data_IF_590692147961
#
_entry.id   IF_590692147961
#
_cell.length_a   1.000
_cell.length_b   1.000
_cell.length_c   1.000
_cell.angle_alpha   90.00
_cell.angle_beta   90.00
_cell.angle_gamma   90.00
#
_symmetry.space_group_name_H-M   'P 1'
#
loop_
_entity.id
_entity.type
_entity.pdbx_description
1 polymer ?
#
# COMPACT_ATOMS: atom_id res chain seq x y z
N UNK A 1 -35.26 -0.10 26.54
CA UNK A 1 -35.67 -0.97 27.27
C UNK A 1 -37.14 -1.61 27.15
N UNK A 2 -37.13 -2.83 27.10
CA UNK A 2 -38.44 -3.16 27.43
C UNK A 2 -38.25 -4.26 28.57
N UNK A 3 -39.68 -3.65 29.65
CA UNK A 3 -39.61 -4.56 30.48
C UNK A 3 -40.88 -5.41 30.59
N UNK A 4 -40.43 -6.73 31.80
CA UNK A 4 -42.09 -7.59 31.75
C UNK A 4 -42.50 -7.69 32.56
N UNK A 5 -43.54 -8.18 32.54
CA UNK A 5 -44.64 -7.99 33.43
C UNK A 5 -44.75 -8.10 34.98
N UNK A 6 -43.36 -8.45 35.53
CA UNK A 6 -43.10 -8.45 36.36
C UNK A 6 -41.59 -6.88 37.13
N UNK A 7 -41.88 -6.28 36.34
CA UNK A 7 -40.71 -5.58 36.36
C UNK A 7 -38.74 -6.07 35.69
N UNK A 8 -38.79 -7.00 35.04
CA UNK A 8 -37.50 -7.39 34.81
C UNK A 8 -37.19 -6.65 33.57
N UNK A 9 -36.35 -6.50 33.40
CA UNK A 9 -35.78 -5.94 32.09
C UNK A 9 -35.23 -6.93 30.85
N UNK A 10 -36.37 -7.11 30.09
CA UNK A 10 -36.44 -8.20 28.86
C UNK A 10 -35.55 -8.70 27.64
N UNK A 11 -35.28 -7.07 27.46
CA UNK A 11 -34.18 -6.04 26.61
C UNK A 11 -33.82 -5.23 26.57
N UNK A 12 -32.54 -4.65 26.63
CA UNK A 12 -32.15 -3.53 26.24
C UNK A 12 -30.97 -3.25 25.35
N UNK A 13 -31.46 -2.01 24.44
CA UNK A 13 -30.41 -1.77 23.32
C UNK A 13 -29.25 -0.97 24.41
N UNK A 14 -27.58 -1.10 24.44
CA UNK A 14 -26.80 -0.64 25.21
C UNK A 14 -25.66 -0.17 23.65
N UNK A 15 -25.42 0.94 23.55
CA UNK A 15 -23.74 0.83 22.75
C UNK A 15 -23.01 0.53 23.22
N UNK A 16 -21.96 -0.63 22.72
CA UNK A 16 -21.13 -1.21 23.62
C UNK A 16 -20.03 -0.43 23.83
N UNK A 17 -20.15 0.82 23.90
CA UNK A 17 -18.99 1.93 24.61
C UNK A 17 -19.96 2.38 25.76
N UNK A 18 -21.13 1.83 25.83
CA UNK A 18 -21.52 2.26 27.18
C UNK A 18 -21.15 0.74 28.34
N UNK A 19 -21.07 -0.18 27.86
CA UNK A 19 -20.41 -1.24 29.14
C UNK A 19 -18.91 -1.04 29.80
N UNK A 20 -19.10 -1.55 31.01
CA UNK A 20 -17.65 -1.32 31.63
C UNK A 20 -16.23 -2.23 31.08
N UNK A 21 -15.81 -1.67 31.19
CA UNK A 21 -14.19 -2.68 30.89
C UNK A 21 -14.36 -3.87 31.70
N UNK A 22 -14.22 -5.14 31.16
CA UNK A 22 -14.28 -6.37 32.14
C UNK A 22 -12.49 -6.43 33.00
N UNK A 23 -12.79 -6.75 33.75
CA UNK A 23 -11.11 -6.73 34.89
C UNK A 23 -11.10 -8.28 34.85
N UNK A 24 -10.18 -8.88 34.45
CA UNK A 24 -10.07 -10.08 35.19
C UNK A 24 -8.85 -10.40 36.07
N UNK A 25 -8.99 -10.93 36.92
CA UNK A 25 -7.77 -11.38 38.59
C UNK A 25 -6.99 -12.68 37.62
N UNK A 26 -7.60 -13.16 36.94
CA UNK A 26 -7.13 -14.57 37.18
C UNK A 26 -7.11 -15.31 35.63
N UNK A 27 -7.63 -14.74 34.89
CA UNK A 27 -7.95 -15.21 33.47
C UNK A 27 -8.26 -16.58 33.14
N UNK A 28 -9.39 -17.12 33.92
CA UNK A 28 -10.09 -18.65 34.16
C UNK A 28 -10.98 -18.99 33.08
N UNK A 29 -11.87 -17.88 32.45
CA UNK A 29 -12.67 -18.13 31.43
C UNK A 29 -12.14 -17.56 30.62
N UNK A 30 -10.68 -17.55 29.98
CA UNK A 30 -10.42 -17.34 28.41
C UNK A 30 -10.64 -15.94 28.11
N UNK A 31 -10.36 -15.65 26.71
CA UNK A 31 -10.46 -13.97 26.44
C UNK A 31 -11.52 -14.12 25.68
N UNK A 32 -12.92 -13.49 26.64
CA UNK A 32 -13.73 -13.20 26.11
C UNK A 32 -15.27 -14.21 26.40
N UNK A 33 -15.81 -14.16 27.33
CA UNK A 33 -17.26 -14.88 27.42
C UNK A 33 -18.51 -14.58 26.55
N UNK A 34 -18.86 -15.62 25.72
CA UNK A 34 -19.87 -15.31 25.24
C UNK A 34 -21.03 -14.89 25.99
N UNK A 35 -21.20 -13.70 25.44
CA UNK A 35 -22.68 -13.28 26.25
C UNK A 35 -24.09 -13.84 26.07
N UNK A 36 -24.12 -14.59 26.69
CA UNK A 36 -24.75 -16.01 26.57
C UNK A 36 -26.82 -15.64 26.31
N UNK A 37 -26.97 -14.76 25.15
CA UNK A 37 -28.56 -14.45 25.05
C UNK A 37 -28.85 -14.89 23.56
N UNK A 38 -27.99 -15.19 22.55
CA UNK A 38 -28.54 -15.18 21.76
C UNK A 38 -27.82 -16.29 20.71
N UNK A 39 -26.40 -16.65 20.89
CA UNK A 39 -26.29 -17.81 20.28
C UNK A 39 -25.22 -17.79 19.19
N UNK A 40 -25.14 -16.45 18.93
CA UNK A 40 -24.41 -15.90 17.43
C UNK A 40 -23.44 -14.95 17.54
N UNK A 41 -22.38 -14.49 18.51
CA UNK A 41 -21.41 -13.97 18.42
C UNK A 41 -20.39 -13.70 19.49
N UNK A 42 -18.74 -13.82 19.80
CA UNK A 42 -18.15 -13.54 20.40
C UNK A 42 -17.73 -12.05 20.31
N UNK A 43 -17.92 -11.19 21.61
CA UNK A 43 -17.15 -10.31 21.89
C UNK A 43 -15.80 -10.02 21.66
N UNK A 44 -15.30 -9.08 21.16
CA UNK A 44 -13.74 -9.13 20.63
C UNK A 44 -13.16 -7.96 21.37
N UNK A 45 -11.84 -7.81 22.04
CA UNK A 45 -11.30 -6.66 22.68
C UNK A 45 -10.48 -6.18 21.22
N UNK A 46 -10.21 -4.77 21.35
CA UNK A 46 -9.34 -3.78 20.41
C UNK A 46 -7.81 -4.01 21.29
N UNK A 47 -7.58 -4.68 22.33
CA UNK A 47 -6.29 -4.28 23.05
C UNK A 47 -6.40 -4.14 23.87
N UNK A 48 -5.26 -4.33 25.04
CA UNK A 48 -5.13 -3.91 26.24
C UNK A 48 -5.35 -2.26 27.04
N UNK A 49 -6.01 -2.16 28.02
CA UNK A 49 -5.91 -1.15 28.73
C UNK A 49 -4.49 -1.09 29.96
N UNK A 50 -3.73 0.02 29.32
CA UNK A 50 -2.31 -0.06 29.51
C UNK A 50 -2.42 0.74 31.17
N UNK A 51 -3.77 1.39 31.38
CA UNK A 51 -3.96 2.07 32.69
C UNK A 51 -4.30 1.30 33.86
N UNK A 52 -4.92 -0.21 33.32
CA UNK A 52 -5.21 -1.52 34.34
C UNK A 52 -5.26 -2.29 34.03
N UNK A 53 -4.19 -3.20 35.06
CA UNK A 53 -3.97 -4.51 34.64
C UNK A 53 -4.91 -5.56 34.47
N UNK A 54 -4.67 -6.43 33.56
CA UNK A 54 -5.75 -7.56 33.60
C UNK A 54 -7.24 -6.48 32.50
N UNK A 55 -7.08 -5.64 32.16
CA UNK A 55 -8.22 -5.08 31.74
C UNK A 55 -8.07 -5.03 29.93
N UNK A 56 -9.15 -5.86 29.48
CA UNK A 56 -9.20 -5.46 27.89
C UNK A 56 -10.71 -4.74 27.05
N UNK A 57 -9.55 -3.84 26.29
CA UNK A 57 -10.67 -2.48 25.75
C UNK A 57 -11.86 -3.62 24.72
N UNK A 58 -13.20 -3.68 24.57
CA UNK A 58 -14.58 -3.96 24.24
C UNK A 58 -14.31 -3.45 22.68
N UNK A 59 -14.09 -4.80 21.86
CA UNK A 59 -14.69 -3.48 20.75
C UNK A 59 -16.49 -3.11 20.03
N UNK A 60 -16.10 -1.39 19.41
CA UNK A 60 -17.78 -1.22 19.33
C UNK A 60 -18.27 -1.77 18.38
N UNK A 61 -17.85 -2.98 17.61
CA UNK A 61 -18.38 -3.51 16.84
C UNK A 61 -18.32 -5.19 17.04
N UNK A 62 -18.89 -5.88 16.32
CA UNK A 62 -18.88 -7.43 16.28
C UNK A 62 -18.25 -7.85 14.93
N UNK A 63 -16.89 -8.63 15.11
CA UNK A 63 -16.07 -9.51 13.95
C UNK A 63 -16.29 -10.29 13.69
N UNK A 64 -16.36 -11.32 12.87
CA UNK A 64 -16.75 -12.45 12.42
C UNK A 64 -15.40 -12.66 11.51
N UNK A 65 -14.62 -13.69 12.51
CA UNK A 65 -13.74 -14.85 11.83
C UNK A 65 -14.20 -15.99 11.56
N UNK A 66 -14.67 -16.23 10.57
CA UNK A 66 -14.53 -17.91 10.31
C UNK A 66 -13.27 -18.32 10.18
N UNK A 67 -12.72 -19.11 10.54
CA UNK A 67 -11.41 -19.87 10.10
C UNK A 67 -11.29 -20.75 10.68
N UNK A 68 -11.30 -22.55 10.47
CA UNK A 68 -11.40 -23.82 10.07
C UNK A 68 -10.81 -24.34 11.52
N UNK A 69 -9.31 -23.30 11.86
CA UNK A 69 -8.19 -23.69 12.21
C UNK A 69 -8.13 -23.19 13.70
N UNK A 70 -9.34 -22.62 13.54
CA UNK A 70 -9.39 -21.88 15.41
C UNK A 70 -10.73 -21.93 16.08
N UNK A 71 -11.01 -23.39 15.56
CA UNK A 71 -12.64 -23.44 16.39
C UNK A 71 -12.59 -24.24 17.50
N UNK A 72 -13.11 -24.07 18.12
CA UNK A 72 -13.15 -24.26 19.64
C UNK A 72 -12.97 -24.08 21.28
N UNK A 73 -11.75 -23.52 21.13
CA UNK A 73 -10.73 -23.82 22.23
C UNK A 73 -9.98 -22.66 23.08
N UNK A 74 -9.99 -21.82 21.57
CA UNK A 74 -9.10 -20.41 21.70
C UNK A 74 -9.56 -18.75 21.98
N UNK A 75 -9.18 -17.89 22.43
CA UNK A 75 -9.47 -16.61 22.68
C UNK A 75 -8.78 -16.00 21.39
N UNK A 76 -9.08 -15.09 21.36
CA UNK A 76 -8.10 -13.83 20.16
C UNK A 76 -8.30 -12.61 20.46
N UNK A 77 -7.46 -11.68 20.62
CA UNK A 77 -7.72 -10.29 20.28
C UNK A 77 -6.84 -9.83 19.53
N UNK A 78 -6.95 -8.83 19.00
CA UNK A 78 -6.50 -7.74 17.79
C UNK A 78 -5.51 -6.38 19.01
N UNK A 79 -4.36 -6.72 18.91
CA UNK A 79 -3.66 -5.52 19.63
C UNK A 79 -4.02 -4.49 18.79
N UNK A 80 -4.00 -2.78 18.49
CA UNK A 80 -3.65 -1.75 17.45
C UNK A 80 -2.52 -1.94 17.78
N UNK A 81 -1.73 -1.85 16.48
CA UNK A 81 -1.27 -0.88 15.82
C UNK A 81 0.41 -1.60 16.69
N UNK A 82 1.22 -1.95 16.43
CA UNK A 82 2.20 -1.92 16.66
C UNK A 82 3.66 -1.10 15.87
N UNK A 83 4.74 -0.63 16.47
CA UNK A 83 5.72 -0.19 15.77
C UNK A 83 6.79 -1.06 15.45
N UNK A 84 6.36 -1.24 13.82
CA UNK A 84 7.67 -2.05 13.28
C UNK A 84 7.66 -1.05 12.08
N UNK A 85 7.99 0.40 11.88
CA UNK A 85 8.48 1.05 10.70
C UNK A 85 9.47 0.37 10.24
N UNK A 86 9.66 -0.28 8.65
CA UNK A 86 10.47 -0.16 7.38
C UNK A 86 10.85 1.46 7.12
N UNK A 87 12.08 1.37 6.94
CA UNK A 87 12.51 2.62 6.17
C UNK A 87 12.00 2.72 4.75
N UNK A 88 11.23 3.98 4.29
CA UNK A 88 10.67 3.72 2.73
C UNK A 88 12.17 4.34 2.02
N UNK A 89 12.08 3.04 1.48
CA UNK A 89 13.61 2.87 0.16
C UNK A 89 13.31 2.67 -0.64
N UNK A 90 13.96 3.03 -1.77
CA UNK A 90 14.04 2.91 -3.46
C UNK A 90 14.96 1.32 -3.51
N UNK A 91 14.24 0.24 -4.53
CA UNK A 91 14.85 -0.79 -4.83
C UNK A 91 15.48 -1.20 -6.14
N UNK A 92 14.62 -1.21 -7.05
CA UNK A 92 15.19 -1.22 -8.27
C UNK A 92 14.50 -0.69 -9.01
N UNK A 93 15.12 -0.22 -10.34
CA UNK A 93 14.18 0.08 -11.85
C UNK A 93 14.19 -0.51 -12.95
N UNK A 94 13.33 -1.01 -14.14
CA UNK A 94 13.56 -1.46 -15.17
C UNK A 94 12.45 -0.84 -16.45
N UNK A 95 13.64 -0.44 -17.91
CA UNK A 95 12.52 0.35 -18.75
C UNK A 95 12.69 -0.22 -19.86
N UNK A 96 11.82 -0.25 -20.60
CA UNK A 96 11.44 -0.78 -22.01
C UNK A 96 10.66 0.15 -23.02
N UNK A 97 11.12 0.29 -24.56
CA UNK A 97 10.44 0.83 -25.35
C UNK A 97 9.92 -0.25 -26.36
N UNK A 98 8.79 0.04 -27.07
CA UNK A 98 7.97 -0.85 -28.14
C UNK A 98 7.42 -0.17 -28.93
N UNK A 99 7.33 -0.58 -30.62
CA UNK A 99 6.42 0.04 -31.21
C UNK A 99 4.87 0.14 -31.75
N UNK A 100 4.78 -1.60 -31.28
CA UNK A 100 4.38 -2.28 -32.20
C UNK A 100 3.75 -3.68 -31.30
N UNK A 101 4.31 -4.27 -30.64
CA UNK A 101 4.03 -5.28 -29.87
C UNK A 101 2.88 -4.87 -29.12
N UNK A 102 1.85 -5.96 -28.87
CA UNK A 102 0.73 -6.06 -27.33
C UNK A 102 0.61 -7.54 -27.07
N UNK A 103 1.07 -7.74 -25.67
CA UNK A 103 1.14 -6.87 -24.99
C UNK A 103 2.84 -6.59 -25.41
N UNK A 104 2.96 -5.23 -24.46
CA UNK A 104 4.60 -5.06 -24.36
C UNK A 104 5.12 -5.49 -22.81
N UNK A 105 5.88 -6.72 -23.17
CA UNK A 105 6.82 -7.59 -21.78
C UNK A 105 8.02 -7.29 -21.30
N UNK A 106 8.14 -7.28 -20.13
CA UNK A 106 10.12 -6.66 -19.75
C UNK A 106 9.75 -7.24 -18.58
N UNK A 107 11.11 -8.17 -17.60
CA UNK A 107 11.34 -8.55 -16.43
C UNK A 107 11.26 -7.37 -15.66
N UNK A 108 11.26 -7.62 -14.58
CA UNK A 108 11.73 -6.59 -13.41
C UNK A 108 11.52 -6.98 -12.21
N UNK A 109 12.71 -7.26 -11.69
CA UNK A 109 13.04 -7.62 -10.20
C UNK A 109 13.01 -7.18 -9.33
N UNK A 110 11.76 -7.37 -7.93
CA UNK A 110 11.17 -7.04 -7.00
C UNK A 110 12.36 -7.19 -5.67
N UNK A 111 12.70 -6.94 -5.54
CA UNK A 111 13.48 -7.41 -3.42
C UNK A 111 12.63 -8.05 -2.49
N UNK A 112 12.94 -8.99 -1.44
CA UNK A 112 12.44 -9.84 -0.80
C UNK A 112 12.81 -8.74 0.50
N UNK A 113 12.06 -7.79 0.54
CA UNK A 113 11.44 -6.67 1.63
C UNK A 113 10.28 -6.87 1.93
N UNK A 114 9.73 -6.47 3.21
CA UNK A 114 8.47 -6.17 3.58
C UNK A 114 7.89 -4.86 2.77
N UNK A 115 6.74 -4.80 2.93
CA UNK A 115 5.97 -3.58 2.29
C UNK A 115 6.44 -2.95 1.23
N UNK A 116 5.92 -3.72 0.02
CA UNK A 116 6.73 -3.25 -0.85
C UNK A 116 5.31 -2.45 -2.19
N UNK A 117 5.71 -1.68 -3.10
CA UNK A 117 5.06 -1.21 -4.32
C UNK A 117 6.26 -1.34 -5.20
N UNK A 118 5.02 -1.56 -6.35
CA UNK A 118 5.92 -1.62 -8.16
C UNK A 118 5.06 -0.16 -8.80
N UNK A 119 5.31 0.49 -8.87
CA UNK A 119 5.11 1.40 -9.67
C UNK A 119 5.65 1.43 -11.31
N UNK A 120 4.84 1.54 -12.09
CA UNK A 120 5.04 1.56 -13.82
C UNK A 120 4.44 2.44 -14.15
N UNK A 121 4.86 3.40 -15.02
CA UNK A 121 4.93 4.82 -15.73
C UNK A 121 4.72 3.94 -17.13
N UNK A 122 3.73 4.50 -17.92
CA UNK A 122 3.27 4.01 -19.75
C UNK A 122 3.39 5.48 -20.14
N UNK A 123 4.25 6.02 -20.92
CA UNK A 123 3.69 7.01 -21.79
C UNK A 123 3.75 5.81 -23.28
N UNK A 124 2.52 6.78 -23.63
CA UNK A 124 1.97 6.14 -25.50
C UNK A 124 2.50 7.79 -26.34
N UNK A 125 2.99 7.35 -27.56
CA UNK A 125 2.79 8.23 -28.39
C UNK A 125 1.57 8.85 -29.45
N UNK A 126 0.70 8.64 -28.54
CA UNK A 126 -0.84 8.98 -29.04
C UNK A 126 -1.86 9.05 -27.39
N UNK A 127 -2.53 9.88 -27.74
CA UNK A 127 -3.65 10.23 -26.22
C UNK A 127 -4.34 8.51 -26.69
N UNK A 128 -3.68 7.91 -26.00
CA UNK A 128 -4.53 6.01 -25.53
C UNK A 128 -3.99 5.68 -24.41
N UNK A 129 -4.42 5.15 -23.69
CA UNK A 129 -3.46 5.10 -22.55
C UNK A 129 -3.99 2.99 -22.60
N UNK A 130 -2.86 2.56 -21.67
CA UNK A 130 -3.04 0.93 -21.62
C UNK A 130 -4.51 0.69 -21.03
N UNK A 131 -5.19 -0.41 -21.65
CA UNK A 131 -6.26 -1.40 -21.10
C UNK A 131 -5.81 -2.02 -19.83
N UNK A 132 -4.82 -2.33 -19.68
CA UNK A 132 -4.25 -3.09 -18.55
C UNK A 132 -3.12 -3.54 -18.68
N UNK A 133 -2.57 -3.24 -16.85
CA UNK A 133 -0.76 -3.70 -17.07
C UNK A 133 -1.07 -4.70 -15.86
N UNK A 134 -0.08 -5.41 -15.51
CA UNK A 134 0.33 -6.84 -14.97
C UNK A 134 1.50 -6.99 -14.40
N UNK A 135 1.48 -7.43 -13.17
CA UNK A 135 2.86 -8.13 -12.71
C UNK A 135 3.15 -9.41 -12.00
N UNK A 136 3.32 -10.46 -12.65
CA UNK A 136 3.52 -11.94 -12.29
C UNK A 136 1.66 -11.98 -12.70
N UNK A 137 1.58 -11.40 -13.55
CA UNK A 137 -0.41 -11.99 -13.53
C UNK A 137 -1.16 -10.95 -12.68
N UNK A 138 -0.64 -10.77 -11.72
CA UNK A 138 -1.71 -9.84 -11.03
C UNK A 138 -1.79 -8.49 -11.73
N UNK A 139 -3.19 -8.36 -11.82
CA UNK A 139 -3.36 -6.69 -12.22
C UNK A 139 -3.08 -5.45 -11.20
N UNK A 140 -2.46 -4.60 -12.10
CA UNK A 140 -2.10 -3.40 -11.36
C UNK A 140 -3.17 -2.08 -11.35
N UNK A 141 -3.36 -1.50 -10.19
CA UNK A 141 -4.14 -0.30 -10.52
C UNK A 141 -3.63 1.08 -11.07
N UNK A 142 -4.32 1.24 -11.50
CA UNK A 142 -4.13 2.85 -12.93
C UNK A 142 -4.04 3.73 -11.10
N UNK A 143 -3.53 4.55 -10.91
CA UNK A 143 -2.89 6.16 -9.84
C UNK A 143 -3.42 7.21 -10.57
N UNK A 144 -2.58 7.94 -11.87
CA UNK A 144 -2.89 8.56 -12.11
C UNK A 144 -2.88 8.67 -14.06
N UNK A 145 -3.31 9.05 -15.18
CA UNK A 145 -3.54 9.50 -15.75
C UNK A 145 -3.00 10.93 -16.63
N UNK A 146 -2.60 11.50 -17.76
CA UNK A 146 -2.84 13.02 -18.35
C UNK A 146 -2.55 12.76 -19.77
N UNK A 147 -3.64 12.93 -21.06
CA UNK A 147 -3.37 13.54 -21.94
C UNK A 147 -2.84 14.95 -22.64
N UNK A 148 -1.86 15.01 -23.53
CA UNK A 148 -1.84 16.25 -23.62
C UNK A 148 -2.58 16.95 -24.21
N UNK A 149 -2.70 18.22 -23.72
CA UNK A 149 -3.56 19.35 -24.41
C UNK A 149 -3.40 20.12 -25.39
N UNK A 150 -3.68 20.20 -26.70
CA UNK A 150 -4.01 21.78 -27.51
C UNK A 150 -3.12 20.76 -29.02
N UNK A 151 -2.79 19.61 -29.19
CA UNK A 151 -2.76 18.85 -30.92
C UNK A 151 -2.18 19.99 -31.53
N UNK A 152 -0.97 18.59 -31.78
CA UNK A 152 -0.55 18.08 -32.84
C UNK A 152 -0.13 16.51 -32.96
N UNK A 153 1.10 16.34 -32.38
CA UNK A 153 1.86 14.74 -31.54
C UNK A 153 0.22 15.07 -30.15
N UNK A 154 0.21 13.74 -29.83
CA UNK A 154 -0.68 13.93 -28.97
C UNK A 154 0.29 12.19 -27.97
N UNK A 155 0.60 12.66 -26.40
CA UNK A 155 1.47 11.98 -25.78
C UNK A 155 0.47 11.73 -24.47
N UNK A 156 0.24 10.43 -24.14
CA UNK A 156 -0.28 9.82 -23.22
C UNK A 156 0.70 9.49 -21.66
N UNK A 157 0.88 9.74 -20.72
CA UNK A 157 1.15 9.65 -19.54
C UNK A 157 0.53 8.93 -18.60
N UNK A 158 0.13 7.77 -17.93
CA UNK A 158 -0.70 7.03 -17.37
C UNK A 158 1.00 6.25 -16.04
N UNK A 159 0.13 6.32 -14.55
CA UNK A 159 0.94 5.44 -13.67
C UNK A 159 -0.08 4.65 -13.14
N UNK A 160 0.53 3.66 -12.87
CA UNK A 160 0.07 2.05 -12.03
C UNK A 160 0.68 1.88 -11.27
N UNK A 161 0.50 1.43 -9.94
CA UNK A 161 0.94 0.39 -8.88
C UNK A 161 0.24 -1.30 -8.79
N UNK A 162 1.35 -1.58 -7.76
CA UNK A 162 0.82 -2.72 -6.83
C UNK A 162 1.33 -2.92 -5.72
N UNK A 163 0.53 -3.03 -4.39
CA UNK A 163 0.88 -3.10 -3.46
C UNK A 163 1.17 -4.24 -3.13
N UNK A 164 2.67 -4.82 -1.89
CA UNK A 164 2.96 -6.40 -1.70
C UNK A 164 3.15 -7.27 -3.48
N UNK A 165 3.50 -6.93 -4.51
CA UNK A 165 4.26 -7.30 -5.41
C UNK A 165 5.03 -8.75 -5.40
N UNK A 166 4.87 -9.80 -6.16
CA UNK A 166 5.40 -10.65 -6.15
C UNK A 166 7.16 -10.99 -6.11
N UNK A 167 8.02 -11.19 -4.86
CA UNK A 167 9.26 -10.90 -4.95
C UNK A 167 10.11 -11.66 -6.00
N UNK A 168 11.43 -11.36 -6.67
CA UNK A 168 12.03 -11.88 -7.48
C UNK A 168 11.51 -11.49 -8.85
N UNK A 169 12.52 -11.65 -10.17
CA UNK A 169 12.39 -11.76 -11.51
C UNK A 169 10.83 -12.27 -11.99
N UNK A 170 9.76 -11.14 -12.23
CA UNK A 170 8.71 -11.70 -12.97
C UNK A 170 8.16 -10.33 -14.16
N UNK A 171 7.43 -10.93 -14.91
CA UNK A 171 6.91 -9.98 -15.94
C UNK A 171 6.17 -8.84 -15.45
N UNK A 172 6.65 -7.58 -16.16
CA UNK A 172 5.54 -6.63 -16.42
C UNK A 172 5.04 -6.46 -17.97
N UNK A 173 3.62 -6.96 -17.69
CA UNK A 173 2.82 -6.72 -18.98
C UNK A 173 1.59 -5.79 -19.44
N UNK A 174 2.31 -4.90 -20.32
CA UNK A 174 1.19 -3.72 -20.36
C UNK A 174 0.60 -4.13 -21.80
N UNK A 175 -1.18 -4.58 -21.74
CA UNK A 175 -1.77 -4.34 -22.99
C UNK A 175 -2.50 -3.09 -23.07
N UNK A 176 -2.15 -3.09 -24.73
CA UNK A 176 -2.50 -1.70 -25.35
C UNK A 176 -3.26 -1.85 -26.47
N UNK A 177 -3.96 -1.35 -26.87
CA UNK A 177 -5.18 -1.33 -27.86
C UNK A 177 -5.20 -0.85 -29.11
N UNK A 178 -3.69 0.14 -29.00
CA UNK A 178 -3.43 0.66 -30.26
C UNK A 178 -1.96 0.63 -30.89
N UNK A 179 -1.54 0.01 -31.73
CA UNK A 179 -0.41 0.16 -32.05
C UNK A 179 0.93 1.28 -31.97
N UNK A 180 1.03 2.02 -31.24
CA UNK A 180 1.18 3.27 -30.68
C UNK A 180 2.50 2.79 -30.22
N UNK A 181 3.90 3.58 -30.58
CA UNK A 181 5.11 4.05 -29.77
C UNK A 181 4.84 4.07 -28.18
N UNK A 182 5.49 3.06 -27.16
CA UNK A 182 5.39 3.34 -25.79
C UNK A 182 6.89 3.01 -25.44
N UNK A 183 7.01 3.98 -24.26
CA UNK A 183 7.45 3.87 -23.04
C UNK A 183 7.02 3.33 -22.07
N UNK A 184 7.95 2.48 -21.08
CA UNK A 184 7.59 1.68 -19.82
C UNK A 184 8.55 1.69 -19.29
N UNK A 185 8.27 1.90 -17.93
CA UNK A 185 9.31 1.85 -16.69
C UNK A 185 8.71 1.42 -15.57
N UNK A 186 9.51 0.96 -15.19
CA UNK A 186 8.90 0.38 -13.85
C UNK A 186 10.16 0.51 -12.35
N UNK A 187 9.50 0.93 -11.31
CA UNK A 187 10.12 1.20 -9.89
C UNK A 187 9.92 0.82 -9.12
N UNK A 188 10.53 0.06 -8.08
CA UNK A 188 10.43 -0.63 -6.86
C UNK A 188 10.54 0.10 -5.71
N UNK A 189 9.89 -0.08 -4.87
CA UNK A 189 10.23 0.49 -3.44
C UNK A 189 9.56 -0.43 -2.09
N UNK A 190 10.58 -0.77 -1.21
CA UNK A 190 9.62 -1.05 -0.20
C UNK A 190 9.71 -0.44 1.22
N UNK A 191 8.98 -1.02 2.32
CA UNK A 191 8.71 0.00 3.56
C UNK A 191 7.91 1.24 3.21
N UNK A 192 6.74 0.98 1.96
CA UNK A 192 5.66 1.63 1.96
C UNK A 192 4.14 1.28 2.84
N UNK A 193 3.56 2.63 3.23
CA UNK A 193 2.11 2.42 3.65
C UNK A 193 1.40 1.24 3.00
N UNK A 194 0.99 0.62 3.50
CA UNK A 194 -0.08 -0.76 2.20
C UNK A 194 -1.36 0.10 2.70
N UNK A 195 -1.84 0.60 3.46
CA UNK A 195 -3.26 0.95 4.05
C UNK A 195 -3.79 2.63 2.92
N UNK A 196 -2.68 3.11 3.52
CA UNK A 196 -2.52 4.47 2.50
C UNK A 196 -1.24 5.12 2.22
N UNK A 197 -0.69 4.33 0.81
CA UNK A 197 0.56 4.57 0.38
C UNK A 197 0.93 6.11 -0.30
N UNK A 198 -0.48 6.78 -0.72
CA UNK A 198 -0.15 7.88 -1.15
C UNK A 198 -0.33 9.27 -1.08
N UNK A 199 0.52 10.41 -1.14
CA UNK A 199 0.02 11.91 -1.27
C UNK A 199 -0.96 11.91 -2.31
N UNK A 200 -0.77 13.57 -1.91
CA UNK A 200 -2.05 13.99 -3.22
C UNK A 200 -1.34 14.03 -4.29
N UNK A 201 -1.98 12.78 -5.67
CA UNK A 201 -1.27 13.26 -7.06
C UNK A 201 -0.93 14.80 -7.27
N UNK A 202 -0.15 14.97 -8.08
CA UNK A 202 -0.09 16.62 -8.98
C UNK A 202 0.14 16.45 -10.46
N UNK A 203 -0.03 16.12 -11.53
CA UNK A 203 -0.16 16.60 -12.50
C UNK A 203 0.10 17.84 -13.17
N UNK A 204 1.03 17.93 -14.20
CA UNK A 204 1.45 19.18 -14.94
C UNK A 204 1.82 18.70 -16.88
N UNK A 205 1.38 20.12 -17.14
CA UNK A 205 2.74 20.34 -18.48
C UNK A 205 2.52 21.18 -19.10
N UNK A 206 3.27 21.66 -20.00
CA UNK A 206 3.44 22.80 -20.83
C UNK A 206 4.49 22.45 -22.39
N UNK A 207 4.36 23.50 -22.89
CA UNK A 207 5.22 23.94 -23.84
C UNK A 207 6.54 24.46 -23.52
N UNK A 208 7.62 23.41 -23.61
CA UNK A 208 8.82 24.43 -22.61
C UNK A 208 10.08 22.71 -22.47
N UNK A 209 11.15 23.22 -22.22
CA UNK A 209 12.40 22.78 -21.83
C UNK A 209 12.31 22.19 -19.90
N UNK A 210 11.62 22.62 -19.65
CA UNK A 210 11.66 22.82 -18.31
C UNK A 210 9.96 21.92 -17.60
N UNK A 211 9.90 20.62 -17.67
CA UNK A 211 9.11 19.54 -17.01
C UNK A 211 9.15 20.31 -15.52
N UNK A 212 8.05 20.55 -14.67
CA UNK A 212 7.88 20.25 -13.32
C UNK A 212 6.52 20.18 -12.88
N UNK A 213 6.73 19.12 -11.72
CA UNK A 213 5.50 18.96 -11.14
C UNK A 213 5.73 19.24 -9.58
N UNK A 214 4.98 19.65 -8.90
CA UNK A 214 5.30 19.87 -7.21
C UNK A 214 4.03 19.65 -6.19
N UNK A 215 4.78 18.28 -5.68
CA UNK A 215 3.16 18.12 -4.47
C UNK A 215 3.98 18.77 -3.07
N UNK A 216 3.08 17.69 -2.60
CA UNK A 216 2.81 18.86 -0.76
C UNK A 216 3.31 17.34 -0.09
N UNK A 217 4.84 17.46 0.14
CA UNK A 217 5.58 15.56 1.22
C UNK A 217 5.63 16.36 2.14
N UNK A 218 6.07 15.50 2.81
CA UNK A 218 6.76 15.13 4.79
C UNK A 218 7.98 14.41 4.52
N UNK A 219 8.76 14.58 5.93
CA UNK A 219 9.65 13.96 5.98
C UNK A 219 9.61 12.43 5.82
N UNK A 220 10.39 11.59 5.46
CA UNK A 220 10.20 10.27 5.62
C UNK A 220 9.62 9.76 4.45
N UNK A 221 8.59 10.79 3.43
CA UNK A 221 8.28 9.55 2.17
C UNK A 221 9.07 9.82 1.23
N UNK A 222 8.76 9.46 -0.03
CA UNK A 222 9.64 9.50 -1.29
C UNK A 222 8.87 9.89 -2.45
N UNK A 223 9.59 10.95 -2.51
CA UNK A 223 8.12 11.78 -4.21
C UNK A 223 8.58 11.15 -4.83
N UNK A 224 7.73 9.98 -6.03
CA UNK A 224 7.96 9.64 -6.83
C UNK A 224 7.39 10.74 -8.09
N UNK A 225 8.34 10.63 -9.35
CA UNK A 225 7.21 11.28 -10.84
C UNK A 225 7.87 10.33 -11.59
N UNK A 226 7.16 10.38 -12.62
CA UNK A 226 7.23 10.12 -14.26
C UNK A 226 7.03 11.25 -15.10
N UNK A 227 7.78 11.63 -16.13
CA UNK A 227 7.69 12.44 -17.39
C UNK A 227 7.87 11.63 -18.98
N UNK A 228 7.19 12.34 -19.27
CA UNK A 228 6.91 11.97 -21.05
C UNK A 228 6.90 13.25 -22.03
N UNK A 229 7.33 12.75 -22.79
CA UNK A 229 7.78 14.08 -23.93
C UNK A 229 8.06 13.78 -25.45
N UNK A 230 6.92 14.84 -26.25
CA UNK A 230 6.63 14.44 -27.61
C UNK A 230 7.82 14.44 -28.54
N UNK A 231 8.89 14.50 -27.93
CA UNK A 231 10.12 14.94 -28.80
C UNK A 231 11.34 13.24 -28.42
N UNK A 232 12.40 13.00 -29.41
CA UNK A 232 13.19 12.31 -28.60
C UNK A 232 14.62 12.77 -28.34
N UNK A 233 14.46 13.08 -26.92
CA UNK A 233 15.60 13.99 -26.32
C UNK A 233 16.03 13.41 -25.28
N UNK A 234 17.57 13.46 -24.83
CA UNK A 234 17.69 13.47 -23.43
C UNK A 234 17.38 14.14 -22.14
N UNK A 235 16.82 13.40 -21.21
CA UNK A 235 15.85 14.21 -20.35
C UNK A 235 17.14 14.06 -19.17
N UNK A 236 16.87 15.38 -18.03
CA UNK A 236 17.81 15.44 -16.95
C UNK A 236 17.33 15.59 -15.87
N UNK A 237 17.49 14.61 -14.28
CA UNK A 237 16.80 15.21 -13.42
C UNK A 237 17.23 16.43 -12.80
N UNK A 238 16.45 17.46 -11.92
CA UNK A 238 16.69 18.23 -11.01
C UNK A 238 17.73 18.08 -10.01
N UNK A 239 17.32 19.07 -9.20
CA UNK A 239 18.56 19.05 -8.13
C UNK A 239 17.84 17.55 -7.04
N UNK A 240 18.43 17.13 -6.07
CA UNK A 240 18.26 16.51 -4.74
C UNK A 240 17.04 15.18 -5.71
N UNK A 241 16.84 15.01 -6.80
CA UNK A 241 16.34 14.27 -7.48
C UNK A 241 17.26 12.49 -8.22
N UNK A 242 16.92 11.42 -7.85
CA UNK A 242 17.69 10.68 -8.75
C UNK A 242 17.24 10.05 -9.17
N UNK A 243 17.30 9.63 -10.96
CA UNK A 243 17.06 9.25 -11.83
C UNK A 243 16.54 7.47 -11.69
N UNK A 244 15.50 7.20 -11.56
CA UNK A 244 15.18 5.80 -12.03
C UNK A 244 15.43 5.08 -13.11
N UNK A 245 15.18 5.47 -14.03
CA UNK A 245 14.78 5.75 -15.67
C UNK A 245 14.84 6.08 -16.92
N UNK A 246 15.23 6.52 -17.78
CA UNK A 246 14.60 7.38 -18.81
C UNK A 246 14.68 6.27 -20.18
N UNK A 247 14.19 6.47 -21.10
CA UNK A 247 14.09 5.76 -22.25
C UNK A 247 13.35 6.78 -23.50
N UNK A 248 14.32 6.54 -24.47
CA UNK A 248 13.72 7.23 -26.04
C UNK A 248 13.22 6.28 -26.76
N UNK A 249 12.01 6.29 -27.78
CA UNK A 249 11.82 5.70 -28.79
C UNK A 249 11.48 6.93 -30.23
N UNK A 250 13.07 6.50 -31.08
CA UNK A 250 13.23 7.50 -31.97
C UNK A 250 12.62 7.58 -33.09
N UNK A 251 11.49 6.31 -33.00
CA UNK A 251 11.02 6.12 -34.37
C UNK A 251 9.74 6.59 -34.41
N UNK A 252 8.89 6.85 -33.13
CA UNK A 252 7.70 7.84 -32.68
C UNK A 252 8.03 8.99 -32.10
N UNK A 253 9.19 9.33 -31.64
CA UNK A 253 9.79 10.56 -31.44
C UNK A 253 9.08 10.73 -29.55
N UNK A 254 8.93 9.86 -28.96
CA UNK A 254 8.44 10.25 -27.34
C UNK A 254 9.77 9.89 -26.70
N UNK A 255 10.09 10.09 -25.29
CA UNK A 255 10.68 10.16 -24.53
C UNK A 255 10.24 10.12 -23.25
N UNK A 256 10.39 9.05 -22.52
CA UNK A 256 9.98 8.96 -20.75
C UNK A 256 11.60 8.98 -20.31
N UNK A 257 10.49 9.02 -18.88
CA UNK A 257 11.32 8.88 -17.75
C UNK A 257 11.05 9.06 -16.39
N UNK A 258 11.59 8.54 -15.12
CA UNK A 258 10.86 8.61 -14.01
C UNK A 258 12.12 8.99 -13.21
N UNK A 259 11.94 9.51 -11.70
CA UNK A 259 12.88 9.42 -10.78
C UNK A 259 12.43 9.61 -9.45
N UNK A 260 13.08 9.60 -8.30
CA UNK A 260 12.70 9.82 -7.22
C UNK A 260 13.49 10.71 -6.24
N UNK A 261 12.86 11.30 -5.08
CA UNK A 261 13.21 12.27 -4.24
C UNK A 261 12.78 12.04 -2.60
N UNK A 262 13.78 12.47 -1.77
CA UNK A 262 13.15 12.10 -0.77
C UNK A 262 12.30 13.27 -0.51
N UNK A 263 11.53 12.80 0.28
CA UNK A 263 10.28 14.43 0.83
C UNK A 263 10.55 15.42 1.65
N UNK A 264 11.82 15.36 2.60
CA UNK A 264 12.54 16.37 3.36
C UNK A 264 13.00 16.92 2.17
N UNK A 265 13.35 17.00 1.03
CA UNK A 265 14.26 17.67 0.25
C UNK A 265 13.33 18.82 -0.68
N UNK A 266 11.54 18.48 -0.42
CA UNK A 266 10.63 19.17 -1.20
C UNK A 266 10.14 18.11 -1.73
N UNK A 267 9.26 18.86 -2.30
CA UNK A 267 7.82 18.26 -3.49
C UNK A 267 8.11 18.49 -5.36
N UNK A 268 9.51 19.63 -5.57
CA UNK A 268 9.12 19.71 -6.68
C UNK A 268 10.26 18.88 -7.58
N UNK A 269 9.43 18.24 -8.38
CA UNK A 269 10.40 16.90 -9.28
C UNK A 269 10.22 18.00 -10.40
N UNK A 270 11.70 18.00 -10.96
CA UNK A 270 11.59 18.69 -12.32
C UNK A 270 13.00 18.16 -13.20
N UNK A 271 12.62 19.06 -14.60
CA UNK A 271 13.84 17.65 -15.77
C UNK A 271 14.40 19.08 -16.44
N UNK A 272 15.25 18.82 -17.30
CA UNK A 272 15.48 19.22 -17.78
C UNK A 272 15.34 18.86 -19.64
N UNK A 273 15.00 19.20 -20.56
CA UNK A 273 15.18 18.59 -21.79
C UNK A 273 15.98 19.07 -22.89
N UNK A 274 16.75 18.30 -23.38
CA UNK A 274 18.30 19.21 -23.98
C UNK A 274 17.44 19.71 -25.25
N UNK A 275 18.21 20.73 -26.25
CA UNK A 275 17.75 20.91 -27.45
C UNK A 275 16.93 22.38 -27.13
N UNK A 276 16.37 22.62 -28.24
CA UNK A 276 15.64 23.83 -28.69
C UNK A 276 14.28 23.77 -29.06
N UNK A 277 13.65 24.79 -28.97
CA UNK A 277 12.41 24.55 -29.32
C UNK A 277 11.62 24.55 -27.71
N UNK A 278 10.27 24.27 -27.89
CA UNK A 278 9.18 23.94 -26.88
C UNK A 278 8.57 22.78 -26.91
N UNK A 279 9.03 21.45 -26.95
CA UNK A 279 8.03 20.42 -27.10
C UNK A 279 7.24 20.25 -26.02
N UNK A 280 6.04 19.58 -25.81
CA UNK A 280 5.29 19.50 -25.35
C UNK A 280 6.13 17.99 -24.03
N UNK A 281 5.84 18.48 -22.82
CA UNK A 281 5.92 17.11 -21.50
C UNK A 281 4.63 17.34 -20.52
N UNK A 282 4.71 16.16 -20.41
CA UNK A 282 3.21 15.83 -19.21
C UNK A 282 4.16 15.21 -18.35
N UNK A 283 4.04 15.43 -16.84
CA UNK A 283 4.53 14.80 -15.30
C UNK A 283 3.59 14.95 -14.54
N UNK A 284 3.97 13.79 -13.72
CA UNK A 284 3.00 12.97 -12.66
C UNK A 284 3.69 12.98 -11.74
N UNK A 285 3.34 13.00 -10.68
CA UNK A 285 4.49 13.49 -9.10
C UNK A 285 3.30 12.90 -8.02
N UNK A 286 3.87 12.07 -7.52
CA UNK A 286 3.34 11.71 -6.45
C UNK A 286 4.22 11.14 -4.98
N UNK A 287 3.97 12.09 -3.76
CA UNK A 287 4.63 11.57 -2.74
C UNK A 287 4.43 9.91 -2.01
N UNK A 288 4.73 9.11 -2.19
CA UNK A 288 4.67 7.49 -1.24
C UNK A 288 5.34 7.78 -0.13
N UNK A 289 3.90 7.40 0.58
CA UNK A 289 4.06 7.33 2.76
C UNK A 289 5.06 5.99 3.00
N UNK A 290 5.78 6.36 4.04
CA UNK A 290 6.38 5.20 4.46
C UNK A 290 5.27 4.56 5.40
N UNK A 291 5.42 2.98 5.49
CA UNK A 291 5.29 2.36 6.42
C UNK A 291 5.59 3.10 8.13
N UNK A 292 4.16 3.42 8.44
CA UNK A 292 3.71 4.74 9.73
C UNK A 292 4.44 3.36 10.56
N UNK A 293 5.69 3.99 11.61
CA UNK A 293 5.65 2.96 13.30
C UNK A 293 4.47 2.94 13.68
N UNK A 294 3.64 2.63 13.26
CA UNK A 294 2.16 2.22 13.66
C UNK A 294 1.41 1.10 12.30
N UNK A 295 1.78 -0.22 12.79
CA UNK A 295 0.16 -0.63 11.84
C UNK A 295 0.41 -2.25 11.37
N UNK A 296 1.34 -3.03 11.72
CA UNK A 296 1.21 -4.20 11.39
C UNK A 296 -0.09 -5.05 12.11
N UNK A 297 -1.40 -5.46 11.50
CA UNK A 297 -2.10 -6.48 12.28
C UNK A 297 -1.15 -7.36 13.14
N UNK A 298 -1.44 -7.09 14.72
CA UNK A 298 -0.59 -8.30 15.50
C UNK A 298 -2.32 -9.34 15.99
N UNK A 299 -2.03 -10.13 15.73
CA UNK A 299 -2.99 -11.02 16.33
C UNK A 299 -2.40 -12.07 17.39
N UNK A 300 -3.00 -12.16 18.70
CA UNK A 300 -2.31 -12.62 19.73
C UNK A 300 -3.66 -13.87 19.90
N UNK A 301 -2.83 -15.04 20.43
CA UNK A 301 -3.98 -16.59 20.02
C UNK A 301 -3.04 -17.13 21.82
N UNK A 302 -3.80 -17.36 22.75
CA UNK A 302 -3.48 -17.86 23.84
C UNK A 302 -3.90 -19.62 23.57
N UNK A 303 -3.36 -20.25 24.10
CA UNK A 303 -3.52 -21.62 24.55
C UNK A 303 -3.74 -21.35 26.36
N UNK A 304 -3.82 -22.85 26.39
CA UNK A 304 -4.04 -22.41 28.00
C UNK A 304 -2.30 -22.41 29.14
N UNK A 305 -1.32 -22.61 28.30
CA UNK A 305 -0.06 -22.44 28.96
C UNK A 305 0.65 -20.82 28.65
N UNK A 306 0.06 -20.39 27.37
CA UNK A 306 1.11 -19.38 26.32
C UNK A 306 0.03 -18.72 25.96
N UNK A 307 0.75 -17.11 25.63
CA UNK A 307 0.16 -15.89 24.52
C UNK A 307 0.76 -16.23 23.32
N UNK A 308 0.67 -16.40 21.86
CA UNK A 308 1.15 -16.46 20.88
C UNK A 308 1.32 -15.45 20.50
N UNK A 309 2.04 -14.68 19.57
CA UNK A 309 1.93 -13.59 19.01
C UNK A 309 1.87 -14.16 17.49
N UNK A 310 0.98 -13.55 16.53
CA UNK A 310 1.16 -13.38 15.02
C UNK A 310 1.11 -12.14 14.39
N UNK A 311 2.13 -12.47 13.47
CA UNK A 311 2.50 -11.17 12.55
C UNK A 311 2.02 -11.30 11.26
N UNK A 312 0.97 -10.46 10.85
CA UNK A 312 0.37 -10.76 9.28
C UNK A 312 1.45 -10.17 8.36
N UNK A 313 2.06 -11.03 7.51
CA UNK A 313 2.83 -10.31 6.22
C UNK A 313 2.20 -10.92 4.94
N UNK A 314 2.40 -10.22 3.95
CA UNK A 314 1.74 -10.26 2.72
C UNK A 314 1.90 -11.46 1.50
N UNK A 315 3.22 -11.70 1.84
CA UNK A 315 3.89 -13.36 1.28
C UNK A 315 3.72 -14.23 2.32
N UNK A 316 4.24 -14.25 3.64
CA UNK A 316 4.03 -15.42 4.41
C UNK A 316 2.88 -15.72 4.76
N UNK A 317 1.91 -14.88 4.78
CA UNK A 317 0.44 -15.26 5.31
C UNK A 317 0.66 -14.76 6.91
N UNK A 318 -0.01 -15.17 8.05
CA UNK A 318 0.63 -15.18 9.77
C UNK A 318 1.57 -16.18 9.88
N UNK A 319 2.59 -15.21 10.77
CA UNK A 319 3.59 -16.06 11.25
C UNK A 319 4.03 -15.96 12.19
N UNK A 320 3.81 -17.40 13.11
CA UNK A 320 4.24 -16.85 14.82
C UNK A 320 5.89 -16.17 14.94
N UNK A 321 5.74 -15.21 15.70
CA UNK A 321 6.28 -14.16 16.41
C UNK A 321 7.24 -15.15 17.56
N UNK A 322 8.47 -15.94 16.80
CA UNK A 322 9.00 -16.77 18.61
C UNK A 322 9.68 -16.19 19.82
N UNK A 323 9.58 -14.21 19.25
CA UNK A 323 10.68 -13.57 20.22
C UNK A 323 9.73 -13.49 21.55
N UNK A 324 8.16 -12.98 21.41
CA UNK A 324 7.72 -13.00 22.11
C UNK A 324 6.67 -13.22 22.71
N UNK A 325 6.94 -14.53 23.16
CA UNK A 325 6.09 -15.57 24.09
C UNK A 325 6.19 -15.34 25.47
N UNK A 326 5.18 -14.50 25.67
CA UNK A 326 5.09 -14.28 27.39
C UNK A 326 4.73 -15.86 28.31
N UNK A 327 5.68 -15.93 29.24
CA UNK A 327 5.79 -17.34 29.40
C UNK A 327 4.60 -17.75 31.13
N UNK A 328 3.81 -16.37 31.35
CA UNK A 328 2.92 -16.51 32.37
C UNK A 328 1.33 -15.88 31.55
N UNK A 329 0.99 -16.73 31.46
CA UNK A 329 -0.66 -16.37 31.08
C UNK A 329 -1.58 -17.83 30.98
N UNK A 330 -2.15 -18.23 31.93
CA UNK A 330 -2.44 -19.48 31.94
C UNK A 330 -4.03 -19.00 31.38
N UNK A 331 -4.04 -19.28 29.79
CA UNK A 331 -5.64 -19.23 29.62
C UNK A 331 -6.32 -20.63 29.40
N UNK A 332 -6.82 -21.55 30.39
CA UNK A 332 -7.19 -22.18 30.40
C UNK A 332 -8.33 -22.64 31.71
N UNK A 333 -9.51 -23.44 31.07
CA UNK A 333 -10.41 -23.80 32.50
C UNK A 333 -9.75 -24.66 33.14
N UNK A 334 -9.74 -24.52 34.43
CA UNK A 334 -9.19 -25.44 35.99
C UNK A 334 -9.99 -26.51 35.77
N UNK A 335 -8.98 -27.95 36.31
CA UNK A 335 -9.89 -29.62 35.86
C UNK A 335 -10.98 -29.28 37.40
#
# INVERSE_FOLDING_TARGET
IATGDRGQTLWETTAARDLPDEIWDDWSLGLGETKQETGRGYLFARGWDESTRGASRLSPFFHNLNNTALTTAYGYFMEAVETSGSTLTFDASTSTTEATASPVTFSHTVASQSERILMVAVLASQTSHPASVTYAGAAMTQLSSKNESGSTNDIALSVWFLLNPATGANTVSVDHSVHNGIVVGASSFYGVNLDVPFGTVVTAEADSLSPSATVTTASGEIVFDAVGVDTDRTLTVGANQTEDWDANLSAEKVTGGSSHQAGADGGAMTWTISGSGTPQWISIAVPIKPSSTTSRSVMQIADTTKIFRYTYDSDTGLTLDATDTTASGVAGRPA
#
